data_IF_371356775271
#
_entry.id   IF_371356775271
#
_cell.length_a   1.000
_cell.length_b   1.000
_cell.length_c   1.000
_cell.angle_alpha   90.00
_cell.angle_beta   90.00
_cell.angle_gamma   90.00
#
_symmetry.space_group_name_H-M   'P 1'
#
loop_
_entity.id
_entity.type
_entity.pdbx_description
1 polymer ?
#
# COMPACT_ATOMS: atom_id res chain seq x y z
N UNK A 1 9.27 18.14 11.37
CA UNK A 1 8.89 17.64 9.43
C UNK A 1 6.94 17.11 10.07
N UNK A 2 6.45 17.31 9.35
CA UNK A 2 4.48 16.64 9.43
C UNK A 2 4.66 15.80 8.46
N UNK A 3 4.35 14.38 8.79
CA UNK A 3 3.59 13.61 7.96
C UNK A 3 2.66 13.62 7.59
N UNK A 4 2.45 13.41 5.81
CA UNK A 4 0.89 13.24 5.21
C UNK A 4 -0.05 12.20 6.39
N UNK A 5 -1.26 12.55 6.52
CA UNK A 5 -1.98 11.77 7.58
C UNK A 5 -2.42 10.24 6.98
N UNK A 6 -2.06 10.32 5.58
CA UNK A 6 -2.34 9.25 4.61
C UNK A 6 -1.45 7.80 4.78
N UNK A 7 0.03 8.68 4.85
CA UNK A 7 1.12 7.75 5.11
C UNK A 7 1.10 6.92 6.69
N UNK A 8 0.30 7.11 7.50
CA UNK A 8 -0.16 6.28 8.89
C UNK A 8 -1.36 5.60 8.25
N UNK A 9 -1.65 5.55 7.43
CA UNK A 9 -2.89 4.32 7.55
C UNK A 9 -2.20 2.99 7.08
N UNK A 10 -1.80 1.75 7.52
CA UNK A 10 -1.71 0.93 7.40
C UNK A 10 -2.23 -0.06 6.44
N UNK A 11 -1.76 -0.72 5.18
CA UNK A 11 -2.16 -1.79 4.60
C UNK A 11 -3.14 -2.46 5.42
N UNK A 12 -3.92 -3.22 4.75
CA UNK A 12 -4.53 -4.68 5.40
C UNK A 12 -3.99 -5.58 5.23
N UNK A 13 -3.85 -5.80 6.63
CA UNK A 13 -2.91 -7.14 7.53
C UNK A 13 -3.82 -8.84 7.26
N UNK A 14 -5.09 -8.68 7.54
CA UNK A 14 -6.00 -9.32 7.10
C UNK A 14 -6.46 -9.81 5.55
N UNK A 15 -6.17 -10.82 4.85
CA UNK A 15 -6.44 -10.64 3.36
C UNK A 15 -7.35 -11.86 3.07
N UNK A 16 -8.38 -10.98 2.33
CA UNK A 16 -9.38 -11.93 1.80
C UNK A 16 -9.28 -13.52 1.53
N UNK A 17 -9.80 -14.49 1.91
CA UNK A 17 -9.44 -15.83 1.75
C UNK A 17 -10.80 -16.29 0.31
N UNK A 18 -10.05 -17.18 0.03
CA UNK A 18 -10.92 -18.33 -1.01
C UNK A 18 -12.61 -18.85 -0.55
N UNK A 19 -13.29 -18.51 -0.99
CA UNK A 19 -14.50 -18.58 -0.36
C UNK A 19 -15.46 -19.83 -1.47
N UNK A 20 -14.78 -20.60 -1.86
CA UNK A 20 -15.16 -21.99 -2.44
C UNK A 20 -14.62 -22.43 -3.55
N UNK A 21 -14.90 -23.09 -4.45
CA UNK A 21 -14.11 -23.71 -5.54
C UNK A 21 -14.94 -23.42 -6.73
N UNK A 22 -15.49 -22.67 -7.09
CA UNK A 22 -16.32 -21.86 -8.00
C UNK A 22 -15.56 -21.07 -9.10
N UNK A 23 -15.42 -20.72 -10.20
CA UNK A 23 -14.37 -19.66 -11.12
C UNK A 23 -14.98 -18.60 -10.58
N UNK A 24 -16.34 -17.98 -9.81
CA UNK A 24 -16.69 -16.96 -9.38
C UNK A 24 -15.97 -16.34 -7.72
N UNK A 25 -15.67 -17.68 -7.70
CA UNK A 25 -15.34 -17.29 -5.77
C UNK A 25 -13.97 -16.83 -6.00
N UNK A 26 -12.99 -17.24 -7.30
CA UNK A 26 -11.49 -16.95 -7.82
C UNK A 26 -11.41 -15.50 -8.12
N UNK A 27 -12.66 -15.43 -9.18
CA UNK A 27 -12.88 -13.68 -9.62
C UNK A 27 -12.86 -12.83 -8.50
N UNK A 28 -13.72 -13.57 -7.56
CA UNK A 28 -14.28 -12.21 -6.88
C UNK A 28 -12.91 -11.33 -5.68
N UNK A 29 -12.26 -12.93 -5.61
CA UNK A 29 -11.15 -12.76 -4.60
C UNK A 29 -9.92 -11.78 -5.66
N UNK A 30 -9.89 -12.37 -6.28
CA UNK A 30 -8.57 -11.41 -7.34
C UNK A 30 -9.17 -9.92 -7.88
N UNK A 31 -10.63 -9.64 -7.84
CA UNK A 31 -11.14 -8.40 -7.91
C UNK A 31 -10.57 -7.47 -6.32
N UNK A 32 -10.80 -8.22 -5.16
CA UNK A 32 -10.56 -7.62 -4.01
C UNK A 32 -8.81 -7.46 -3.56
N UNK A 33 -8.08 -8.15 -4.21
CA UNK A 33 -6.81 -8.33 -4.15
C UNK A 33 -6.09 -7.15 -4.63
N UNK A 34 -6.97 -6.57 -6.29
CA UNK A 34 -6.91 -5.45 -6.88
C UNK A 34 -6.93 -4.31 -6.29
N UNK A 35 -7.91 -4.48 -5.33
CA UNK A 35 -8.03 -2.80 -4.76
C UNK A 35 -7.10 -2.53 -3.62
N UNK A 36 -7.19 -3.96 -2.35
CA UNK A 36 -6.23 -3.85 -1.70
C UNK A 36 -4.58 -3.76 -2.25
N UNK A 37 -4.49 -4.19 -2.90
CA UNK A 37 -3.08 -3.62 -3.73
C UNK A 37 -2.72 -2.15 -4.49
N UNK A 38 -3.75 -1.87 -4.59
CA UNK A 38 -3.66 -0.24 -5.44
C UNK A 38 -3.67 1.11 -4.35
N UNK A 39 -4.40 0.85 -3.39
CA UNK A 39 -4.34 1.22 -2.22
C UNK A 39 -2.97 1.06 -1.05
N UNK A 40 -2.65 0.07 -1.38
CA UNK A 40 -1.58 -0.10 -0.38
C UNK A 40 -0.07 0.52 -1.02
N UNK A 41 0.17 0.03 -2.68
CA UNK A 41 1.36 0.49 -3.61
C UNK A 41 1.34 2.38 -3.77
N UNK A 42 0.23 2.74 -3.20
CA UNK A 42 0.18 4.47 -3.53
C UNK A 42 0.65 5.01 -2.49
N UNK A 43 0.38 4.37 -1.23
CA UNK A 43 1.01 4.95 0.20
C UNK A 43 2.08 4.28 0.40
N UNK A 44 2.42 3.35 -0.17
CA UNK A 44 4.32 2.82 -0.03
C UNK A 44 4.85 3.57 -0.73
N UNK A 45 4.52 3.98 -2.00
CA UNK A 45 5.42 4.60 -3.05
C UNK A 45 5.81 5.88 -2.50
N UNK A 46 4.24 6.87 -1.45
CA UNK A 46 4.92 7.91 -0.85
C UNK A 46 5.28 8.24 0.15
N UNK A 47 5.64 7.27 0.79
CA UNK A 47 6.42 6.49 2.15
C UNK A 47 7.79 6.74 1.51
N UNK A 48 8.01 6.09 0.45
CA UNK A 48 9.09 6.03 -0.38
C UNK A 48 9.87 7.51 -0.61
N UNK A 49 8.93 8.32 -1.01
CA UNK A 49 9.23 9.46 -1.40
C UNK A 49 9.23 10.86 -0.47
N UNK A 50 9.00 10.24 0.83
CA UNK A 50 8.77 10.91 1.94
C UNK A 50 10.45 10.60 2.53
N UNK A 51 10.65 9.16 2.60
CA UNK A 51 12.13 8.78 2.76
C UNK A 51 13.50 9.22 2.20
N UNK A 52 13.07 9.26 1.09
CA UNK A 52 14.14 9.94 -0.24
C UNK A 52 14.01 11.56 -0.09
N UNK A 53 13.19 12.25 0.44
CA UNK A 53 13.19 13.82 0.44
C UNK A 53 14.06 14.00 2.07
N UNK A 54 13.68 13.34 2.89
CA UNK A 54 14.25 13.07 4.30
C UNK A 54 15.86 13.45 4.41
N UNK A 55 16.23 11.95 3.87
CA UNK A 55 17.43 11.64 3.54
C UNK A 55 18.05 13.04 3.14
N UNK A 56 17.69 13.51 1.58
CA UNK A 56 18.47 14.75 1.10
C UNK A 56 18.33 15.71 1.96
N UNK A 57 17.46 15.82 2.88
CA UNK A 57 17.74 17.28 3.82
C UNK A 57 18.36 16.94 4.95
N UNK A 58 18.24 15.48 5.21
CA UNK A 58 19.52 15.40 6.81
C UNK A 58 20.99 15.27 6.28
N UNK A 59 21.33 14.39 5.05
CA UNK A 59 22.38 14.36 4.57
C UNK A 59 22.97 15.27 3.39
N UNK A 60 21.97 16.16 2.78
CA UNK A 60 22.68 16.73 2.02
C UNK A 60 22.44 16.03 0.56
N UNK A 61 22.57 16.46 -0.27
CA UNK A 61 22.48 16.01 -2.18
C UNK A 61 23.90 15.97 -2.32
N UNK A 62 25.00 15.00 -2.75
CA UNK A 62 25.66 15.55 -3.55
C UNK A 62 25.50 16.58 -5.12
#
# INVERSE_FOLDING_TARGET
MRYQENLKTRCATQLPRLNGATGKDAAELLTAYLEIYGQCAARHNQLVDEINLRERVIYGTN
#
